data_IF_786474867058
#
_entry.id   IF_786474867058
#
_cell.length_a   1.000
_cell.length_b   1.000
_cell.length_c   1.000
_cell.angle_alpha   90.00
_cell.angle_beta   90.00
_cell.angle_gamma   90.00
#
_symmetry.space_group_name_H-M   'P 1'
#
loop_
_entity.id
_entity.type
_entity.pdbx_description
1 polymer ?
#
# COMPACT_ATOMS: atom_id res chain seq x y z
N UNK A 1 -11.50 -4.08 18.62
CA UNK A 1 -11.37 -5.81 17.96
C UNK A 1 -11.82 -5.24 16.17
N UNK A 2 -12.51 -4.65 15.90
CA UNK A 2 -12.92 -4.46 14.71
C UNK A 2 -12.00 -4.12 13.68
N UNK A 3 -10.86 -2.94 13.95
CA UNK A 3 -9.59 -2.96 12.81
C UNK A 3 -8.51 -3.51 13.15
N UNK A 4 -8.39 -4.52 13.77
CA UNK A 4 -7.37 -5.40 14.02
C UNK A 4 -8.29 -6.76 12.59
N UNK A 5 -9.11 -7.03 12.81
CA UNK A 5 -9.65 -8.07 11.69
C UNK A 5 -9.80 -7.51 10.58
N UNK A 6 -10.05 -6.11 10.27
CA UNK A 6 -10.14 -5.58 8.85
C UNK A 6 -8.51 -5.44 8.17
N UNK A 7 -7.52 -5.31 8.91
CA UNK A 7 -5.82 -5.44 8.50
C UNK A 7 -5.44 -6.78 8.56
N UNK A 8 -6.01 -8.02 9.07
CA UNK A 8 -5.56 -9.09 9.21
C UNK A 8 -6.95 -9.67 7.45
N UNK A 9 -7.38 -9.19 6.72
CA UNK A 9 -8.48 -9.60 6.24
C UNK A 9 -7.68 -8.89 5.05
N UNK A 10 -7.10 -7.50 5.27
CA UNK A 10 -6.65 -6.80 4.16
C UNK A 10 -5.07 -7.93 3.72
N UNK A 11 -4.72 -7.84 4.73
CA UNK A 11 -3.39 -8.60 4.70
C UNK A 11 -3.48 -10.04 3.59
N UNK A 12 -4.29 -10.78 4.28
CA UNK A 12 -4.91 -12.24 3.79
C UNK A 12 -5.47 -11.79 1.98
N UNK A 13 -6.00 -10.66 1.74
CA UNK A 13 -6.41 -10.51 0.12
C UNK A 13 -4.66 -10.31 -0.54
N UNK A 14 -3.86 -9.54 -0.38
CA UNK A 14 -3.29 -8.96 -0.83
C UNK A 14 -2.28 -9.94 -0.68
N UNK A 15 -1.95 -11.53 -0.51
CA UNK A 15 -1.38 -12.74 -0.47
C UNK A 15 -2.05 -13.66 -1.23
N UNK A 16 -3.21 -13.68 -1.47
CA UNK A 16 -4.22 -14.31 -2.49
C UNK A 16 -4.25 -13.79 -4.06
N UNK A 17 -4.02 -12.87 -4.24
CA UNK A 17 -4.17 -11.73 -5.34
C UNK A 17 -2.89 -11.03 -5.67
N UNK A 18 -1.84 -11.82 -6.32
CA UNK A 18 -0.97 -10.81 -7.07
C UNK A 18 -0.98 -9.63 -7.91
N UNK A 19 -1.97 -9.27 -8.52
CA UNK A 19 -2.49 -8.14 -9.07
C UNK A 19 -2.70 -6.86 -8.21
N UNK A 20 -3.75 -7.17 -7.20
CA UNK A 20 -4.28 -6.32 -6.38
C UNK A 20 -2.96 -5.70 -5.56
N UNK A 21 -1.95 -7.12 -5.10
CA UNK A 21 -0.61 -6.67 -4.26
C UNK A 21 -0.09 -5.67 -5.02
N UNK A 22 0.66 -5.85 -5.91
CA UNK A 22 1.34 -5.12 -7.04
C UNK A 22 0.05 -3.36 -7.34
N UNK A 23 -0.78 -3.46 -7.60
CA UNK A 23 -1.18 -2.20 -7.45
C UNK A 23 -1.73 -1.55 -6.64
N UNK A 24 -1.92 -1.97 -5.08
CA UNK A 24 -1.72 -2.04 -3.54
C UNK A 24 -0.05 -1.01 -3.78
N UNK A 25 1.27 -1.76 -3.35
CA UNK A 25 2.30 -1.56 -3.61
C UNK A 25 2.28 -0.05 -4.31
N UNK A 26 2.17 -0.09 -5.58
CA UNK A 26 2.40 1.63 -6.25
C UNK A 26 1.87 2.31 -5.92
N UNK A 27 0.23 2.20 -5.30
CA UNK A 27 -0.44 3.14 -4.65
C UNK A 27 -0.22 4.17 -3.45
N UNK A 28 0.40 2.90 -2.45
CA UNK A 28 1.24 3.44 -1.43
C UNK A 28 2.44 3.89 -1.53
N UNK A 29 3.26 3.57 -2.83
CA UNK A 29 4.60 3.99 -2.84
C UNK A 29 4.23 5.55 -3.43
N UNK A 30 3.35 5.77 -4.24
CA UNK A 30 2.47 7.35 -4.90
C UNK A 30 2.73 8.06 -3.68
N UNK A 31 1.77 7.44 -2.95
CA UNK A 31 1.48 8.19 -1.39
C UNK A 31 2.49 8.82 -0.41
N UNK A 32 3.28 7.52 -0.62
CA UNK A 32 4.57 8.09 0.33
C UNK A 32 5.66 8.87 -0.71
N UNK A 33 5.91 8.97 -1.60
CA UNK A 33 6.42 9.96 -2.12
C UNK A 33 5.86 11.41 -2.58
N UNK A 34 4.37 11.33 -2.49
CA UNK A 34 4.26 12.80 -2.65
C UNK A 34 4.36 13.47 -0.94
N UNK A 35 4.24 12.37 0.17
CA UNK A 35 4.76 12.86 1.90
C UNK A 35 6.19 13.12 1.33
N UNK A 36 7.52 12.81 0.92
CA UNK A 36 8.52 12.80 0.88
C UNK A 36 9.54 13.45 -0.19
N UNK A 37 8.59 14.40 -1.15
CA UNK A 37 8.91 15.30 -1.70
C UNK A 37 9.85 15.95 -1.85
N UNK A 38 10.34 16.79 -0.88
CA UNK A 38 11.82 16.64 -0.22
C UNK A 38 12.97 16.06 -0.92
N UNK A 39 12.66 14.85 -0.45
CA UNK A 39 13.81 13.64 -1.18
C UNK A 39 13.73 13.83 -2.39
N UNK A 40 15.06 13.67 -2.93
CA UNK A 40 15.71 13.18 -4.14
C UNK A 40 15.19 12.02 -4.60
N UNK A 41 15.45 11.45 -5.48
CA UNK A 41 14.60 9.62 -6.19
C UNK A 41 16.03 8.64 -5.78
N UNK A 42 17.21 9.16 -5.41
CA UNK A 42 17.80 7.78 -4.88
C UNK A 42 17.69 7.55 -2.99
N UNK A 43 17.36 9.15 -2.51
CA UNK A 43 16.93 9.46 -1.50
C UNK A 43 15.12 8.78 -0.90
N UNK A 44 14.69 8.91 -2.21
CA UNK A 44 13.49 8.14 -2.17
C UNK A 44 13.10 6.25 -1.99
N UNK A 45 14.44 5.94 -3.01
CA UNK A 45 14.05 4.54 -3.61
C UNK A 45 14.99 3.65 -2.11
N UNK A 46 15.70 4.84 -1.19
CA UNK A 46 15.92 4.04 -0.42
C UNK A 46 15.13 4.06 0.90
N UNK A 47 14.60 5.29 1.10
CA UNK A 47 13.44 5.36 2.20
C UNK A 47 12.44 4.33 1.63
N UNK A 48 11.58 4.36 0.74
CA UNK A 48 10.81 3.33 0.38
C UNK A 48 11.61 1.81 0.60
N UNK A 49 12.81 0.92 0.24
CA UNK A 49 13.41 0.05 0.29
C UNK A 49 13.34 -0.64 1.75
N UNK A 50 13.73 0.63 2.88
CA UNK A 50 13.58 0.33 4.11
C UNK A 50 12.09 0.65 5.02
N UNK A 51 11.19 1.44 4.49
CA UNK A 51 10.16 1.35 4.92
C UNK A 51 8.81 0.51 4.29
N UNK A 52 8.79 0.10 3.37
CA UNK A 52 7.92 -0.35 2.49
C UNK A 52 7.03 -1.36 3.39
N UNK A 53 7.62 -2.60 3.82
CA UNK A 53 7.45 -3.58 4.61
C UNK A 53 5.88 -3.33 6.04
N UNK A 54 6.53 -2.06 6.75
CA UNK A 54 5.96 -1.23 7.51
C UNK A 54 4.83 -0.38 6.76
N UNK A 55 5.00 0.40 6.06
CA UNK A 55 4.25 0.94 4.96
C UNK A 55 2.92 0.16 4.56
N UNK A 56 2.98 -1.02 3.62
CA UNK A 56 2.60 -2.12 3.43
C UNK A 56 1.70 -2.70 4.62
N UNK A 57 2.03 -2.53 5.49
CA UNK A 57 1.38 -3.20 6.85
C UNK A 57 0.38 -2.01 7.17
N UNK A 58 1.14 -1.04 7.40
CA UNK A 58 0.11 0.23 8.27
C UNK A 58 -1.22 0.53 7.10
N UNK A 59 -1.29 0.36 5.53
CA UNK A 59 -1.86 0.88 4.54
C UNK A 59 -2.36 -0.29 3.97
N UNK A 60 -2.44 -1.05 4.29
CA UNK A 60 -3.01 -2.62 3.48
C UNK A 60 -4.54 -2.36 3.29
N UNK A 61 -5.38 -2.17 4.52
CA UNK A 61 -6.49 -2.33 4.15
C UNK A 61 -7.00 -0.90 3.87
N UNK A 62 -6.48 0.28 3.73
CA UNK A 62 -6.73 1.70 3.05
C UNK A 62 -6.75 1.11 1.54
N UNK A 63 -5.45 0.57 1.05
CA UNK A 63 -5.16 0.08 -0.44
C UNK A 63 -5.81 -0.97 -1.00
N UNK A 64 -6.46 -2.16 -0.14
CA UNK A 64 -7.41 -2.52 -0.89
C UNK A 64 -8.68 -1.95 -0.66
N UNK A 65 -9.17 -0.98 0.09
CA UNK A 65 -10.40 -0.56 -0.53
C UNK A 65 -10.53 0.66 -1.46
N UNK A 66 -8.99 1.43 -1.87
CA UNK A 66 -8.78 2.03 -3.29
C UNK A 66 -8.86 1.20 -4.42
N UNK A 67 -8.36 0.07 -4.07
CA UNK A 67 -8.48 -0.88 -5.46
C UNK A 67 -9.96 -1.60 -6.05
N UNK A 68 -10.56 -1.40 -4.78
CA UNK A 68 -11.64 -2.42 -5.04
C UNK A 68 -12.54 -0.72 -5.82
N UNK A 69 -12.30 0.30 -5.09
CA UNK A 69 -12.76 1.45 -6.04
C UNK A 69 -12.54 1.77 -6.99
N UNK A 70 -11.22 1.71 -7.53
CA UNK A 70 -11.10 1.63 -8.75
C UNK A 70 -11.25 0.64 -9.63
N UNK A 71 -12.01 -0.82 -9.66
CA UNK A 71 -12.43 -1.85 -10.27
C UNK A 71 -13.63 -1.42 -10.38
N UNK A 72 -14.34 -0.56 -9.47
CA UNK A 72 -15.74 -0.72 -10.08
C UNK A 72 -16.19 0.74 -10.76
N UNK A 73 -15.14 1.18 -10.73
CA UNK A 73 -15.30 2.74 -12.18
C UNK A 73 -14.73 1.75 -13.42
N UNK A 74 -14.44 1.00 -13.63
CA UNK A 74 -13.94 0.61 -15.21
C UNK A 74 -15.35 -0.88 -15.51
#
# INVERSE_FOLDING_TARGET
MERDNMMHGARTALNQNQEMRDWCENFLKSRERESNQNLSDEEFEKHWRYHRPEIMHAGAAEAVQAFKGEKVKR
#
